data_IF_858496452397
#
_entry.id   IF_858496452397
#
_cell.length_a   1.000
_cell.length_b   1.000
_cell.length_c   1.000
_cell.angle_alpha   90.00
_cell.angle_beta   90.00
_cell.angle_gamma   90.00
#
_symmetry.space_group_name_H-M   'P 1'
#
loop_
_entity.id
_entity.type
_entity.pdbx_description
1 polymer ?
#
# COMPACT_ATOMS: atom_id res chain seq x y z
N UNK A 1 -7.60 -22.82 13.77
CA UNK A 1 -8.56 -22.84 12.44
C UNK A 1 -7.84 -22.06 12.20
N UNK A 2 -8.18 -22.24 10.42
CA UNK A 2 -8.03 -21.69 9.42
C UNK A 2 -9.28 -20.60 9.38
N UNK A 3 -8.87 -19.24 8.51
CA UNK A 3 -9.87 -18.55 8.75
C UNK A 3 -10.28 -18.26 6.89
N UNK A 4 -11.16 -17.32 6.21
CA UNK A 4 -11.27 -17.58 5.02
C UNK A 4 -10.52 -17.33 3.57
N UNK A 5 -9.14 -16.85 4.10
CA UNK A 5 -8.02 -17.03 3.21
C UNK A 5 -8.06 -18.39 2.72
N UNK A 6 -7.86 -19.47 3.38
CA UNK A 6 -7.70 -21.16 2.76
C UNK A 6 -8.16 -21.32 1.99
N UNK A 7 -9.36 -20.60 1.22
CA UNK A 7 -9.77 -20.85 0.00
C UNK A 7 -9.28 -19.93 -0.98
N UNK A 8 -8.54 -19.34 -1.02
CA UNK A 8 -7.79 -18.40 -1.86
C UNK A 8 -7.06 -19.31 -2.79
N UNK A 9 -6.72 -18.65 -3.71
CA UNK A 9 -5.24 -19.02 -4.89
C UNK A 9 -3.99 -18.67 -4.69
N UNK A 10 -4.17 -17.40 -4.32
CA UNK A 10 -2.92 -16.11 -4.20
C UNK A 10 -2.06 -17.01 -2.74
N UNK A 11 -0.99 -17.92 -3.27
CA UNK A 11 -0.08 -17.82 -2.20
C UNK A 11 -0.06 -17.05 -0.81
N UNK A 12 0.33 -15.67 -1.31
CA UNK A 12 0.43 -14.51 -0.36
C UNK A 12 -0.46 -14.80 0.17
N UNK A 13 -1.80 -14.62 -0.09
CA UNK A 13 -3.08 -15.16 1.21
C UNK A 13 -3.34 -15.98 1.59
N UNK A 14 -2.41 -17.34 1.44
CA UNK A 14 -2.58 -18.65 1.94
C UNK A 14 -1.66 -19.21 2.98
N UNK A 15 -0.69 -17.65 3.05
CA UNK A 15 0.56 -17.99 4.05
C UNK A 15 -0.56 -17.11 5.15
N UNK A 16 -1.27 -15.83 5.36
CA UNK A 16 -2.06 -15.46 6.00
C UNK A 16 -3.47 -16.43 6.71
N UNK A 17 -3.91 -17.54 6.01
CA UNK A 17 -4.89 -18.24 6.27
C UNK A 17 -5.11 -19.15 8.13
N UNK A 18 -3.81 -19.30 8.51
CA UNK A 18 -4.10 -19.51 9.52
C UNK A 18 -3.60 -18.37 10.87
N UNK A 19 -3.40 -17.10 10.56
CA UNK A 19 -3.42 -16.11 11.94
C UNK A 19 -4.75 -16.24 12.26
N UNK A 20 -4.45 -15.61 13.74
CA UNK A 20 -5.24 -15.53 14.76
C UNK A 20 -6.35 -14.37 14.20
N UNK A 21 -5.68 -13.78 12.74
CA UNK A 21 -7.09 -12.31 12.62
C UNK A 21 -7.92 -13.17 11.67
N UNK A 22 -8.80 -12.95 11.83
CA UNK A 22 -10.35 -12.98 11.03
C UNK A 22 -10.33 -12.19 9.67
N UNK A 23 -9.21 -12.81 8.62
CA UNK A 23 -9.10 -12.43 7.62
C UNK A 23 -10.32 -12.73 6.79
N UNK A 24 -10.87 -11.85 5.80
CA UNK A 24 -11.47 -12.17 4.71
C UNK A 24 -10.62 -11.65 3.12
N UNK A 25 -10.82 -12.39 2.36
CA UNK A 25 -10.35 -11.61 0.79
C UNK A 25 -11.06 -10.40 0.78
N UNK A 26 -10.83 -9.32 -0.44
CA UNK A 26 -11.77 -8.77 -1.12
C UNK A 26 -12.64 -9.32 -1.83
N UNK A 27 -13.89 -8.78 -1.23
CA UNK A 27 -15.57 -9.02 -1.80
C UNK A 27 -16.38 -8.90 -0.86
N UNK A 28 -17.82 -8.52 -1.56
CA UNK A 28 -19.05 -8.58 -1.10
C UNK A 28 -19.02 -8.57 0.12
N UNK A 29 -18.97 -10.05 0.51
CA UNK A 29 -19.01 -10.70 1.77
C UNK A 29 -18.64 -9.73 3.35
N UNK A 30 -17.57 -9.57 2.81
CA UNK A 30 -16.55 -8.56 3.72
C UNK A 30 -17.46 -7.52 3.85
N UNK A 31 -17.83 -6.42 2.81
CA UNK A 31 -18.26 -5.41 2.40
C UNK A 31 -19.55 -5.25 3.24
N UNK A 32 -20.00 -6.65 2.75
CA UNK A 32 -21.85 -6.84 3.58
C UNK A 32 -21.32 -7.20 5.19
N UNK A 33 -20.36 -7.59 5.87
CA UNK A 33 -20.75 -7.80 7.41
C UNK A 33 -20.32 -6.61 7.14
N UNK A 34 -19.48 -5.85 7.10
CA UNK A 34 -18.76 -4.46 7.47
C UNK A 34 -19.97 -3.36 7.35
N UNK A 35 -20.84 -3.13 6.83
CA UNK A 35 -22.39 -2.69 7.03
C UNK A 35 -23.38 -3.42 7.81
N UNK A 36 -23.45 -4.59 8.09
CA UNK A 36 -24.49 -5.21 9.00
C UNK A 36 -24.25 -5.28 10.60
N UNK A 37 -22.47 -4.98 10.17
CA UNK A 37 -22.04 -4.89 12.05
C UNK A 37 -22.08 -3.64 12.36
N UNK A 38 -21.79 -2.37 11.53
CA UNK A 38 -21.65 -1.04 11.70
C UNK A 38 -20.54 -0.96 11.74
N UNK A 39 -19.40 -1.58 11.43
CA UNK A 39 -17.61 -1.58 11.91
C UNK A 39 -16.99 -1.15 10.60
N UNK A 40 -16.01 -0.42 11.19
CA UNK A 40 -14.76 -0.04 9.87
C UNK A 40 -14.20 -1.08 9.21
N UNK A 41 -13.38 -0.74 8.04
CA UNK A 41 -12.86 -1.85 7.28
C UNK A 41 -11.60 -1.53 7.96
N UNK A 42 -10.63 -2.83 8.44
CA UNK A 42 -9.05 -2.42 8.05
C UNK A 42 -8.64 -3.37 7.14
N UNK A 43 -8.16 -2.57 6.20
CA UNK A 43 -7.77 -3.37 4.40
C UNK A 43 -6.07 -3.33 4.85
N UNK A 44 -5.75 -4.84 4.29
CA UNK A 44 -3.98 -4.67 4.58
C UNK A 44 -3.36 -5.54 3.37
N UNK A 45 -2.59 -4.28 2.22
CA UNK A 45 -2.40 -4.97 0.70
C UNK A 45 -0.98 -5.26 1.10
N UNK A 46 -0.51 -6.23 0.49
CA UNK A 46 0.45 -6.57 0.44
C UNK A 46 1.36 -7.93 -0.62
N UNK A 47 1.96 -8.39 -0.94
CA UNK A 47 2.65 -9.12 -1.84
C UNK A 47 3.30 -10.16 -1.78
N UNK A 48 4.08 -11.76 -1.99
CA UNK A 48 4.68 -12.52 -1.64
C UNK A 48 6.14 -11.87 -1.82
N UNK A 49 6.62 -10.82 -1.83
CA UNK A 49 7.97 -10.35 -2.12
C UNK A 49 8.66 -9.53 -1.57
N UNK A 50 7.88 -8.94 -0.75
CA UNK A 50 7.16 -7.82 0.29
C UNK A 50 8.01 -8.15 1.90
N UNK A 51 9.23 -7.36 1.61
CA UNK A 51 9.55 -7.59 3.29
C UNK A 51 8.75 -7.46 4.42
N UNK A 52 8.82 -6.28 4.50
CA UNK A 52 7.49 -5.64 5.22
C UNK A 52 6.44 -5.98 5.44
N UNK A 53 5.80 -6.84 4.78
CA UNK A 53 4.48 -7.49 4.83
C UNK A 53 5.06 -8.64 5.80
N UNK A 54 5.78 -9.25 5.39
CA UNK A 54 6.45 -10.57 6.19
C UNK A 54 6.92 -10.15 7.74
N UNK A 55 7.46 -9.16 7.97
CA UNK A 55 7.95 -8.53 9.35
C UNK A 55 6.57 -8.09 9.64
N UNK A 56 5.70 -7.22 9.44
CA UNK A 56 4.12 -6.91 10.14
C UNK A 56 3.32 -8.35 10.23
N UNK A 57 3.30 -9.22 9.39
CA UNK A 57 2.85 -10.21 9.65
C UNK A 57 3.30 -10.81 11.18
N UNK A 58 4.54 -11.55 11.15
CA UNK A 58 5.05 -12.37 12.62
C UNK A 58 5.02 -11.44 13.62
N UNK A 59 5.15 -9.97 13.91
CA UNK A 59 5.49 -9.20 14.48
C UNK A 59 3.58 -8.84 14.82
N UNK A 60 2.68 -8.29 14.42
CA UNK A 60 1.19 -7.96 14.92
C UNK A 60 0.61 -9.16 14.00
N UNK A 61 0.19 -9.87 13.05
CA UNK A 61 -1.00 -10.31 12.28
C UNK A 61 -0.73 -11.88 12.99
N UNK A 62 0.44 -12.39 13.39
CA UNK A 62 0.35 -14.03 14.12
C UNK A 62 0.04 -13.14 15.84
N UNK A 63 0.39 -12.12 16.82
CA UNK A 63 0.03 -12.06 17.85
C UNK A 63 -1.28 -11.96 18.24
N UNK A 64 -1.83 -13.41 19.36
CA UNK A 64 -3.32 -13.37 19.17
C UNK A 64 -3.95 -11.88 19.68
N UNK A 65 -2.94 -11.45 20.98
CA UNK A 65 -3.45 -10.05 21.20
C UNK A 65 -3.63 -8.82 20.87
N UNK A 66 -2.24 -8.85 19.49
CA UNK A 66 -3.03 -7.88 18.56
C UNK A 66 -4.00 -8.12 17.68
N UNK A 67 -4.64 -9.43 17.22
CA UNK A 67 -5.37 -9.86 16.33
C UNK A 67 -6.82 -10.13 16.94
N UNK A 68 -7.08 -10.06 18.47
CA UNK A 68 -8.16 -10.08 19.05
C UNK A 68 -8.41 -8.48 18.85
N UNK A 69 -7.91 -7.47 19.31
CA UNK A 69 -8.02 -5.85 19.28
C UNK A 69 -8.45 -5.81 17.55
N UNK A 70 -7.80 -6.38 16.44
CA UNK A 70 -8.34 -6.63 15.52
C UNK A 70 -9.44 -6.79 14.76
N UNK A 71 -10.31 -8.14 15.64
CA UNK A 71 -11.20 -8.87 15.36
C UNK A 71 -12.47 -8.22 15.99
N UNK A 72 -11.86 -7.49 17.18
CA UNK A 72 -13.01 -6.56 18.38
C UNK A 72 -13.59 -6.03 17.14
N UNK A 73 -12.44 -4.74 16.60
CA UNK A 73 -13.46 -3.84 15.75
C UNK A 73 -13.54 -3.03 15.22
N UNK A 74 -12.96 -3.67 13.91
CA UNK A 74 -12.38 -4.13 12.47
C UNK A 74 -12.65 -4.97 11.54
N UNK A 75 -13.78 -4.98 10.55
CA UNK A 75 -13.73 -6.17 9.44
C UNK A 75 -12.36 -5.93 8.89
N UNK A 76 -11.38 -7.09 8.78
CA UNK A 76 -9.80 -7.49 8.42
C UNK A 76 -10.34 -7.71 6.80
N UNK A 77 -9.69 -7.49 5.86
CA UNK A 77 -9.09 -7.67 4.89
C UNK A 77 -8.06 -7.76 4.12
N UNK A 78 -8.14 -8.59 3.83
CA UNK A 78 -6.33 -9.18 3.26
C UNK A 78 -6.64 -8.97 1.27
N UNK A 79 -5.41 -8.46 0.95
CA UNK A 79 -5.60 -8.40 -0.70
C UNK A 79 -3.94 -8.34 -0.82
N UNK A 80 -3.76 -9.58 -1.62
CA UNK A 80 -2.36 -10.02 -2.75
C UNK A 80 -2.92 -8.87 -4.02
N UNK A 81 -1.80 -7.44 -4.01
CA UNK A 81 -1.71 -6.57 -5.09
C UNK A 81 -1.52 -7.96 -6.57
N UNK A 82 -0.77 -8.35 -6.45
CA UNK A 82 -0.52 -9.26 -7.85
C UNK A 82 -1.67 -9.76 -8.27
N UNK A 83 -2.70 -9.65 -7.49
CA UNK A 83 -3.87 -9.93 -7.74
C UNK A 83 -4.95 -9.36 -8.37
N UNK A 84 -4.46 -8.37 -7.39
CA UNK A 84 -5.97 -7.30 -7.32
C UNK A 84 -4.88 -5.58 -7.76
N UNK A 85 -4.14 -5.35 -8.37
CA UNK A 85 -3.43 -4.29 -8.71
C UNK A 85 -4.43 -2.77 -9.21
N UNK A 86 -5.53 -3.22 -9.31
CA UNK A 86 -6.76 -2.36 -9.25
C UNK A 86 -7.04 -2.01 -7.79
N UNK A 87 -7.36 -2.50 -6.85
CA UNK A 87 -7.65 -2.22 -5.59
C UNK A 87 -6.28 -1.21 -5.16
N UNK A 88 -4.91 -2.03 -5.02
CA UNK A 88 -3.44 -1.63 -4.63
C UNK A 88 -3.86 -0.02 -5.27
N UNK A 89 -3.69 -0.14 -6.60
CA UNK A 89 -3.74 1.23 -7.03
C UNK A 89 -4.46 2.45 -6.26
N UNK A 90 -5.87 2.05 -6.31
CA UNK A 90 -7.12 3.00 -5.34
C UNK A 90 -6.22 3.36 -4.13
N UNK A 91 -6.03 2.63 -3.19
CA UNK A 91 -5.57 2.52 -2.00
C UNK A 91 -4.35 3.13 -1.64
N UNK A 92 -3.49 2.98 -2.83
CA UNK A 92 -1.91 3.10 -2.94
C UNK A 92 -2.20 5.17 -2.75
N UNK A 93 -2.62 5.83 -4.05
CA UNK A 93 -3.28 6.77 -3.71
C UNK A 93 -3.79 7.70 -2.91
N UNK A 94 -4.78 7.24 -2.61
CA UNK A 94 -5.61 7.38 -1.02
C UNK A 94 -4.56 7.36 0.47
N UNK A 95 -3.05 6.24 0.16
CA UNK A 95 -2.43 6.70 1.13
C UNK A 95 -1.33 7.78 0.98
N UNK A 96 -1.05 8.10 -0.38
CA UNK A 96 -0.41 9.34 -0.81
C UNK A 96 -0.59 10.51 -0.51
N UNK A 97 -1.99 10.66 -0.49
CA UNK A 97 -2.85 11.73 -0.09
C UNK A 97 -3.01 12.07 1.52
N UNK A 98 -3.01 11.09 2.07
CA UNK A 98 -3.29 10.93 3.48
C UNK A 98 -1.88 11.56 4.74
N UNK A 99 -0.91 10.50 3.57
CA UNK A 99 0.68 10.39 4.62
C UNK A 99 1.94 11.21 4.07
N UNK A 100 1.37 11.81 2.61
CA UNK A 100 2.35 12.26 1.78
C UNK A 100 3.58 11.44 0.69
N UNK A 101 3.11 10.03 1.77
CA UNK A 101 3.94 9.10 1.10
C UNK A 101 3.46 7.70 0.96
N UNK A 102 4.28 6.99 0.15
CA UNK A 102 3.32 5.18 -0.16
C UNK A 102 4.06 4.38 -0.03
N UNK A 103 3.75 2.80 0.17
CA UNK A 103 4.23 1.87 0.55
C UNK A 103 3.67 0.76 0.80
N UNK A 104 4.65 -0.21 1.10
CA UNK A 104 4.04 -2.15 1.44
C UNK A 104 4.73 -2.02 2.49
N UNK A 105 4.07 -3.03 4.00
CA UNK A 105 2.38 -3.32 3.84
C UNK A 105 1.49 -2.18 3.79
N UNK A 106 0.54 -1.93 2.91
CA UNK A 106 -0.05 -1.11 2.79
C UNK A 106 -1.37 -1.39 3.68
N UNK A 107 -1.62 -0.59 5.09
CA UNK A 107 -2.55 -0.38 6.00
C UNK A 107 -3.36 0.99 5.74
N UNK A 108 -4.85 0.20 5.82
CA UNK A 108 -5.91 1.63 5.27
C UNK A 108 -6.88 1.08 6.06
N UNK A 109 -7.12 1.92 6.76
CA UNK A 109 -8.75 2.55 7.47
C UNK A 109 -9.97 2.54 7.05
N UNK A 110 -11.17 2.38 6.65
CA UNK A 110 -12.09 2.39 5.59
C UNK A 110 -13.30 2.61 6.39
N UNK A 111 -14.47 3.35 5.56
CA UNK A 111 -15.97 3.20 5.98
C UNK A 111 -16.39 1.58 5.89
N UNK A 112 -17.55 1.22 6.15
CA UNK A 112 -18.35 0.05 5.69
C UNK A 112 -18.10 -0.07 4.22
N UNK A 113 -18.64 1.30 3.36
CA UNK A 113 -18.51 1.18 2.07
C UNK A 113 -17.05 1.09 1.53
N UNK A 114 -16.28 1.17 2.13
CA UNK A 114 -14.80 0.91 1.58
C UNK A 114 -14.35 2.36 1.01
N UNK A 115 -14.60 3.57 1.50
CA UNK A 115 -13.99 4.62 2.06
C UNK A 115 -13.06 4.82 2.43
N UNK A 116 -11.48 5.15 1.93
CA UNK A 116 -10.19 5.68 3.33
C UNK A 116 -10.65 6.73 3.64
N UNK A 117 -10.18 6.74 5.19
CA UNK A 117 -9.98 7.97 5.93
C UNK A 117 -8.84 8.05 6.66
N UNK A 118 -8.11 7.01 6.91
CA UNK A 118 -6.45 6.92 8.20
C UNK A 118 -6.16 5.85 7.26
N UNK A 119 -4.83 5.76 6.91
CA UNK A 119 -4.00 5.27 6.29
C UNK A 119 -2.50 4.93 6.64
N UNK A 120 -1.53 4.35 6.79
CA UNK A 120 -0.26 4.04 7.03
C UNK A 120 0.40 2.71 6.36
N UNK A 121 1.56 2.45 6.64
CA UNK A 121 2.40 2.24 5.98
C UNK A 121 2.45 0.44 6.81
N UNK A 122 3.54 0.56 7.28
CA UNK A 122 4.19 -0.88 8.22
C UNK A 122 4.00 0.15 9.73
N UNK A 123 3.63 -0.90 10.70
CA UNK A 123 3.34 -0.36 12.65
C UNK A 123 4.04 -1.14 13.11
N UNK A 124 4.63 -0.98 14.04
CA UNK A 124 5.34 -2.00 14.66
C UNK A 124 4.42 -2.12 16.16
N UNK A 125 4.53 -3.44 16.63
CA UNK A 125 3.83 -3.95 17.74
C UNK A 125 3.92 -3.51 18.94
N UNK A 126 4.97 -2.58 19.39
CA UNK A 126 4.76 -1.93 19.96
C UNK A 126 5.53 -0.30 19.98
N UNK A 127 4.64 1.00 21.10
CA UNK A 127 5.10 1.87 20.54
C UNK A 127 6.77 1.82 20.54
N UNK A 128 7.32 2.91 19.65
CA UNK A 128 8.65 3.26 19.29
C UNK A 128 9.12 4.81 19.11
N UNK A 129 10.18 5.54 19.73
CA UNK A 129 10.25 6.63 19.84
C UNK A 129 10.07 7.09 17.78
N UNK A 130 8.87 7.82 17.90
CA UNK A 130 8.48 8.65 16.54
C UNK A 130 7.68 7.61 16.41
N UNK A 131 6.79 6.33 16.45
CA UNK A 131 6.29 5.56 15.74
C UNK A 131 4.96 4.72 16.70
N UNK A 132 3.98 5.40 16.54
CA UNK A 132 2.94 4.48 17.42
C UNK A 132 3.39 2.98 17.08
N UNK A 133 3.08 2.33 17.92
CA UNK A 133 2.23 0.53 17.86
C UNK A 133 1.33 0.18 17.32
N UNK A 134 0.92 -0.58 16.73
CA UNK A 134 -0.63 -1.12 15.96
C UNK A 134 -1.39 -1.03 17.01
N UNK A 135 -1.58 -1.76 18.48
CA UNK A 135 -2.27 -1.37 19.16
C UNK A 135 -3.01 -0.41 19.56
N UNK A 136 -2.23 1.01 19.50
CA UNK A 136 -2.06 2.38 20.14
C UNK A 136 -3.32 2.87 18.81
N UNK A 137 -2.87 2.35 17.41
CA UNK A 137 -3.13 3.30 16.01
C UNK A 137 -4.55 2.42 16.31
N UNK A 138 -4.90 0.92 16.54
CA UNK A 138 -5.96 0.48 16.86
C UNK A 138 -6.74 0.82 17.09
N UNK A 139 -6.52 1.00 18.53
CA UNK A 139 -7.32 1.76 19.47
C UNK A 139 -7.76 2.98 19.35
N UNK A 140 -7.10 4.11 18.79
CA UNK A 140 -7.14 5.41 18.63
C UNK A 140 -8.19 5.33 17.31
N UNK A 141 -7.83 4.62 16.27
CA UNK A 141 -8.93 4.60 15.08
C UNK A 141 -10.62 4.02 15.74
N UNK A 142 -10.57 3.10 16.44
CA UNK A 142 -11.68 2.65 16.91
C UNK A 142 -12.45 3.52 17.84
N UNK A 143 -11.64 4.32 18.60
CA UNK A 143 -12.43 5.25 19.52
C UNK A 143 -12.80 6.38 18.55
N UNK A 144 -12.06 7.03 17.82
CA UNK A 144 -12.49 7.84 16.74
C UNK A 144 -13.81 7.36 15.95
N UNK A 145 -13.48 6.07 15.38
CA UNK A 145 -14.90 6.13 14.72
C UNK A 145 -16.23 5.50 15.93
N UNK A 146 -16.48 5.57 16.87
CA UNK A 146 -17.31 5.07 18.15
C UNK A 146 -17.50 7.00 18.05
N UNK A 147 -16.53 7.85 18.31
CA UNK A 147 -16.90 8.66 19.36
C UNK A 147 -17.10 10.42 18.01
N UNK A 148 -16.66 9.81 16.85
CA UNK A 148 -16.27 11.03 16.35
C UNK A 148 -16.51 10.22 14.65
N UNK A 149 -17.72 9.87 14.18
CA UNK A 149 -18.08 9.09 12.96
C UNK A 149 -18.51 9.93 11.77
N UNK A 150 -19.01 11.05 12.11
CA UNK A 150 -19.51 11.92 10.72
C UNK A 150 -18.04 12.47 10.35
N UNK A 151 -17.20 12.66 11.10
CA UNK A 151 -15.62 13.59 11.38
C UNK A 151 -14.82 12.57 10.17
N UNK A 152 -15.21 11.31 10.62
CA UNK A 152 -13.91 10.21 9.76
C UNK A 152 -15.18 10.12 8.28
N UNK A 153 -16.79 10.21 8.30
CA UNK A 153 -16.84 10.17 6.97
C UNK A 153 -17.47 11.50 5.98
N UNK A 154 -16.66 12.42 6.69
CA UNK A 154 -16.95 13.66 5.70
C UNK A 154 -15.34 13.68 5.43
N UNK A 155 -14.36 13.45 6.27
CA UNK A 155 -13.16 13.18 5.75
C UNK A 155 -13.69 12.12 4.60
N UNK A 156 -13.65 10.78 4.56
CA UNK A 156 -13.48 9.90 3.60
C UNK A 156 -14.01 10.26 2.54
N UNK A 157 -15.36 11.26 2.42
CA UNK A 157 -15.89 11.69 1.33
C UNK A 157 -14.96 12.58 0.55
N UNK A 158 -14.34 13.36 1.11
CA UNK A 158 -12.99 14.33 0.66
C UNK A 158 -12.18 13.67 -0.29
N UNK A 159 -11.38 12.42 0.42
CA UNK A 159 -10.48 12.09 0.10
C UNK A 159 -11.02 10.91 -1.29
N UNK A 160 -11.95 10.20 -0.80
CA UNK A 160 -12.68 9.48 -1.75
C UNK A 160 -12.78 10.25 -2.99
N UNK A 161 -13.56 11.80 -3.26
CA UNK A 161 -13.33 12.67 -4.64
C UNK A 161 -12.34 13.07 -5.41
N UNK A 162 -10.99 12.98 -4.51
CA UNK A 162 -9.92 13.43 -4.45
C UNK A 162 -9.23 12.23 -4.94
N UNK A 163 -8.93 11.20 -4.94
CA UNK A 163 -9.00 9.69 -5.35
C UNK A 163 -9.63 9.77 -6.80
N UNK A 164 -10.98 9.84 -6.64
CA UNK A 164 -11.30 9.63 -8.08
C UNK A 164 -11.04 10.22 -9.39
N UNK A 165 -10.41 11.63 -8.89
CA UNK A 165 -9.98 12.21 -10.14
C UNK A 165 -8.24 12.36 -10.29
N UNK A 166 -7.99 11.31 -9.55
CA UNK A 166 -6.47 10.93 -9.83
C UNK A 166 -6.21 10.00 -10.51
N UNK A 167 -6.99 8.65 -10.36
CA UNK A 167 -7.02 7.45 -10.47
C UNK A 167 -7.75 7.20 -11.85
N UNK A 168 -8.90 8.34 -12.51
CA UNK A 168 -9.15 8.68 -13.85
C UNK A 168 -8.35 9.69 -14.51
N UNK A 169 -7.32 9.44 -14.86
CA UNK A 169 -6.29 10.64 -15.70
C UNK A 169 -7.07 10.13 -16.94
N UNK A 170 -7.39 11.38 -17.58
CA UNK A 170 -7.47 12.01 -19.00
C UNK A 170 -6.35 11.78 -19.84
N UNK A 171 -6.43 10.28 -20.38
CA UNK A 171 -5.42 9.95 -21.21
C UNK A 171 -5.36 10.46 -22.44
N UNK A 172 -6.69 11.31 -22.89
CA UNK A 172 -6.33 12.36 -24.26
C UNK A 172 -5.45 13.24 -24.11
N UNK A 173 -4.92 13.39 -23.04
CA UNK A 173 -4.01 14.96 -22.64
C UNK A 173 -2.19 14.93 -22.61
N UNK A 174 -2.04 13.46 -22.33
CA UNK A 174 -0.21 13.06 -22.40
C UNK A 174 -0.34 13.73 -23.66
N UNK A 175 0.82 15.34 -23.49
CA UNK A 175 1.18 15.80 -24.47
C UNK A 175 3.04 15.17 -24.39
N UNK A 176 3.49 15.36 -25.58
CA UNK A 176 4.48 14.22 -26.26
C UNK A 176 6.09 14.72 -25.29
N UNK A 177 5.82 15.85 -24.56
CA UNK A 177 6.51 16.64 -23.87
C UNK A 177 6.37 15.63 -22.50
N UNK A 178 5.57 14.89 -22.32
CA UNK A 178 5.23 14.27 -20.70
C UNK A 178 6.90 13.04 -20.60
N UNK A 179 6.87 12.85 -21.61
CA UNK A 179 8.20 11.40 -21.20
C UNK A 179 9.80 12.51 -21.34
N UNK A 180 9.51 13.13 -21.66
CA UNK A 180 10.76 14.33 -21.89
C UNK A 180 10.69 14.90 -20.09
N UNK A 181 10.01 15.58 -19.71
CA UNK A 181 9.63 15.84 -18.06
C UNK A 181 9.84 14.76 -17.18
N UNK A 182 9.20 13.29 -17.28
CA UNK A 182 9.30 12.59 -16.37
C UNK A 182 10.53 11.53 -16.36
N UNK A 183 11.24 11.60 -17.98
CA UNK A 183 12.75 11.08 -17.89
C UNK A 183 13.81 12.04 -16.97
N UNK A 184 13.65 13.42 -17.27
CA UNK A 184 13.89 14.57 -16.22
C UNK A 184 14.50 14.43 -14.80
N UNK A 185 13.02 14.08 -14.35
CA UNK A 185 12.69 13.87 -12.56
C UNK A 185 13.70 12.66 -12.48
N UNK A 186 13.50 11.52 -13.56
CA UNK A 186 14.07 10.12 -13.20
C UNK A 186 15.61 10.30 -13.15
N UNK A 187 16.35 11.24 -13.74
CA UNK A 187 17.67 11.68 -13.84
C UNK A 187 17.94 12.60 -12.71
N UNK A 188 17.17 13.22 -12.14
CA UNK A 188 17.50 14.52 -10.92
C UNK A 188 17.49 13.67 -9.69
N UNK A 189 16.36 11.87 -9.55
CA UNK A 189 16.62 11.47 -8.80
C UNK A 189 17.19 10.01 -8.87
N UNK A 190 17.96 9.94 -9.54
CA UNK A 190 19.12 8.92 -9.71
C UNK A 190 20.24 9.15 -9.04
N UNK A 191 20.60 7.97 -8.03
CA UNK A 191 21.93 7.86 -7.43
C UNK A 191 22.92 7.87 -7.92
N UNK A 192 23.73 8.73 -8.57
CA UNK A 192 24.64 8.47 -9.57
C UNK A 192 26.38 7.39 -8.87
N UNK A 193 26.14 7.50 -7.67
CA UNK A 193 27.07 6.32 -6.97
C UNK A 193 26.75 4.87 -6.69
N UNK A 194 25.16 4.51 -6.50
CA UNK A 194 24.51 3.79 -6.03
C UNK A 194 23.68 2.90 -6.61
N UNK A 195 23.47 3.51 -7.66
CA UNK A 195 22.21 3.56 -8.28
C UNK A 195 20.94 3.16 -7.80
N UNK A 196 19.93 3.12 -9.14
CA UNK A 196 18.27 2.95 -8.31
C UNK A 196 17.83 4.81 -7.96
N UNK A 197 16.44 5.19 -7.28
CA UNK A 197 16.14 6.27 -7.00
C UNK A 197 16.08 6.37 -5.69
N UNK A 198 16.31 8.39 -5.48
CA UNK A 198 15.55 8.81 -4.56
C UNK A 198 17.11 8.41 -3.05
N UNK A 199 16.87 8.83 -1.73
CA UNK A 199 17.52 8.08 -0.55
C UNK A 199 17.53 6.49 -0.28
N UNK A 200 18.27 6.09 0.47
CA UNK A 200 17.85 5.08 1.57
C UNK A 200 17.03 5.17 2.04
N UNK A 201 16.06 3.70 2.67
CA UNK A 201 16.64 3.03 1.76
C UNK A 201 15.74 2.78 0.50
N UNK A 202 16.33 2.04 -0.48
CA UNK A 202 16.03 1.94 -2.01
C UNK A 202 15.57 0.60 -2.11
N UNK A 203 14.69 0.14 -2.82
CA UNK A 203 14.00 -0.75 -3.46
C UNK A 203 14.32 -0.65 -5.15
N UNK A 204 14.11 -2.40 -5.77
CA UNK A 204 13.64 -2.32 -6.65
C UNK A 204 12.64 -1.36 -7.49
N UNK A 205 12.48 -0.41 -8.41
CA UNK A 205 11.77 -0.39 -9.10
C UNK A 205 11.35 -0.08 -10.75
N UNK A 206 10.85 -1.64 -10.53
CA UNK A 206 10.81 -1.75 -12.03
C UNK A 206 9.67 -1.55 -13.03
N UNK A 207 8.83 -0.23 -12.90
CA UNK A 207 8.09 0.48 -13.72
C UNK A 207 9.62 1.72 -14.24
N UNK A 208 10.00 2.15 -13.35
CA UNK A 208 10.69 3.20 -13.48
C UNK A 208 12.20 2.60 -14.58
N UNK A 209 12.78 1.69 -14.35
CA UNK A 209 13.80 0.83 -14.84
C UNK A 209 12.85 0.29 -16.17
N UNK A 210 12.14 -0.06 -16.37
CA UNK A 210 11.61 -0.40 -17.95
C UNK A 210 10.88 0.75 -18.62
N UNK A 211 10.07 1.69 -18.15
CA UNK A 211 10.67 3.40 -18.61
C UNK A 211 11.61 3.98 -19.19
N UNK A 212 13.07 4.14 -17.95
CA UNK A 212 14.18 4.18 -18.77
C UNK A 212 14.45 3.15 -19.99
N UNK A 213 14.33 1.66 -20.22
CA UNK A 213 14.54 0.79 -20.96
C UNK A 213 13.83 1.46 -22.53
N UNK A 214 12.46 1.62 -22.18
CA UNK A 214 11.77 2.09 -23.52
C UNK A 214 11.77 3.58 -24.02
N UNK A 215 12.92 4.62 -23.11
CA UNK A 215 13.02 6.08 -23.75
C UNK A 215 14.53 5.67 -24.14
N UNK A 216 15.39 4.99 -23.65
CA UNK A 216 16.75 5.05 -24.10
C UNK A 216 17.18 4.91 -25.37
N UNK A 217 16.20 4.43 -26.55
CA UNK A 217 16.59 5.15 -27.78
C UNK A 217 16.13 6.49 -28.41
N UNK A 218 15.55 7.06 -27.61
CA UNK A 218 15.68 8.24 -27.52
C UNK A 218 16.02 9.42 -27.82
N UNK A 219 16.48 10.31 -28.58
CA UNK A 219 17.95 11.40 -28.81
C UNK A 219 18.04 12.25 -27.68
N UNK A 220 16.30 12.74 -27.15
CA UNK A 220 16.20 13.58 -26.06
C UNK A 220 16.74 12.55 -24.72
N UNK A 221 17.10 11.39 -24.36
CA UNK A 221 17.09 10.67 -23.30
C UNK A 221 18.42 10.11 -23.63
N UNK A 222 19.72 10.69 -23.59
CA UNK A 222 20.92 10.47 -23.91
C UNK A 222 21.82 9.49 -22.72
N UNK A 223 21.00 9.79 -21.30
CA UNK A 223 21.73 9.31 -19.88
C UNK A 223 20.94 7.68 -19.74
N UNK A 224 20.08 7.27 -20.60
CA UNK A 224 18.68 6.49 -20.23
C UNK A 224 19.79 5.11 -19.82
N UNK A 225 20.10 4.45 -20.61
CA UNK A 225 20.93 3.97 -21.05
C UNK A 225 22.36 3.19 -19.75
N UNK A 226 22.66 4.70 -19.36
CA UNK A 226 24.13 4.78 -18.40
C UNK A 226 23.10 4.54 -16.57
N UNK A 227 22.02 5.32 -16.75
CA UNK A 227 21.25 5.41 -15.93
C UNK A 227 20.56 3.60 -15.27
N UNK A 228 19.96 3.34 -16.25
CA UNK A 228 19.44 1.75 -16.21
C UNK A 228 20.63 0.90 -15.79
N UNK A 229 21.93 0.97 -16.55
CA UNK A 229 22.86 -0.37 -16.22
C UNK A 229 23.76 -0.14 -14.96
N UNK A 230 23.73 1.36 -14.69
CA UNK A 230 23.80 1.63 -13.00
C UNK A 230 23.15 1.31 -12.39
N UNK A 231 21.78 1.10 -12.21
CA UNK A 231 20.84 0.28 -11.61
C UNK A 231 21.19 -0.95 -11.11
N UNK A 232 20.64 -1.47 -12.56
CA UNK A 232 20.73 -3.09 -12.33
C UNK A 232 22.07 -3.55 -12.41
N UNK A 233 23.10 -3.20 -12.47
CA UNK A 233 24.48 -3.18 -12.06
C UNK A 233 24.69 -3.75 -10.20
N UNK A 234 24.07 -2.52 -9.91
CA UNK A 234 24.28 -2.14 -8.30
C UNK A 234 23.29 -3.01 -7.81
N UNK A 235 22.04 -3.35 -8.11
CA UNK A 235 21.43 -4.41 -7.83
C UNK A 235 21.81 -5.60 -8.12
N UNK A 236 22.71 -6.44 -8.95
CA UNK A 236 23.42 -7.49 -9.23
C UNK A 236 24.49 -7.42 -8.26
N UNK A 237 25.00 -6.87 -7.94
CA UNK A 237 26.17 -6.88 -6.74
C UNK A 237 25.61 -6.62 -5.52
N UNK A 238 24.20 -6.64 -4.97
CA UNK A 238 23.53 -7.06 -3.66
C UNK A 238 23.05 -5.80 -2.94
N UNK A 239 23.10 -4.31 -3.89
CA UNK A 239 22.43 -3.34 -3.80
C UNK A 239 23.07 -2.38 -3.24
#
# INVERSE_FOLDING_TARGET
>A
MSNRLAHESSPYLLQHKDNPVDWYPWGSEALDRAKQEDRPILLSVGYAACHWCHVMERESFENPTIAELMNRWFVNIKVDREERPDIDSIYMTALQALAGHGGWPMTVFATPEGKPFFAGTYYPPEDRPGHAGFPRVLASVAEAWEHRRSDLEDQAAHLTAAVGKAVSPDLARVEPSALEKAYRIHLENLDRVHGGFGGAPKFPQPPNLEFLLRVGSREWAPEAWNALTLTLGKMADGG
#
